data_IF_260626998425
#
_entry.id   IF_260626998425
#
_cell.length_a   1.000
_cell.length_b   1.000
_cell.length_c   1.000
_cell.angle_alpha   90.00
_cell.angle_beta   90.00
_cell.angle_gamma   90.00
#
_symmetry.space_group_name_H-M   'P 1'
#
loop_
_entity.id
_entity.type
_entity.pdbx_description
1 polymer ?
#
# COMPACT_ATOMS: atom_id res chain seq x y z
N UNK A 1 -9.66 -24.06 7.80
CA UNK A 1 -9.02 -23.24 8.73
C UNK A 1 -8.82 -21.68 7.96
N UNK A 2 -9.36 -21.04 8.61
CA UNK A 2 -9.43 -19.33 8.32
C UNK A 2 -8.00 -18.82 8.38
N UNK A 3 -7.28 -18.16 7.75
CA UNK A 3 -6.23 -18.01 7.58
C UNK A 3 -5.56 -16.73 8.64
N UNK A 4 -4.97 -16.24 9.28
CA UNK A 4 -4.61 -15.28 9.98
C UNK A 4 -3.59 -14.44 9.11
N UNK A 5 -4.22 -13.12 9.43
CA UNK A 5 -3.37 -12.23 8.83
C UNK A 5 -3.00 -10.68 9.71
N UNK A 6 -2.00 -10.56 10.22
CA UNK A 6 -1.31 -9.36 10.66
C UNK A 6 -1.99 -7.88 10.33
N UNK A 7 -2.48 -7.41 11.43
CA UNK A 7 -3.37 -6.04 11.21
C UNK A 7 -4.84 -6.09 10.53
N UNK A 8 -5.26 -7.60 10.04
CA UNK A 8 -6.93 -7.27 10.20
C UNK A 8 -7.43 -7.91 11.30
N UNK A 9 -8.65 -7.32 11.55
CA UNK A 9 -8.94 -7.78 12.46
C UNK A 9 -10.03 -9.22 12.98
N UNK A 10 -9.60 -9.98 13.55
CA UNK A 10 -9.93 -11.51 13.60
C UNK A 10 -11.68 -11.55 13.92
N UNK A 11 -11.83 -10.91 15.12
CA UNK A 11 -13.07 -10.52 15.95
C UNK A 11 -14.52 -10.85 15.18
N UNK A 12 -14.26 -10.02 13.44
CA UNK A 12 -15.06 -9.47 12.60
C UNK A 12 -15.42 -10.64 11.58
N UNK A 13 -14.87 -11.78 11.50
CA UNK A 13 -14.92 -12.36 10.55
C UNK A 13 -15.58 -13.66 10.87
N UNK A 14 -17.10 -13.22 9.95
CA UNK A 14 -18.12 -14.30 10.09
C UNK A 14 -17.86 -14.87 8.98
N UNK A 15 -17.24 -14.67 7.73
CA UNK A 15 -17.39 -15.19 6.25
C UNK A 15 -16.50 -14.76 5.63
N UNK A 16 -15.79 -15.52 4.44
CA UNK A 16 -14.75 -14.90 3.61
C UNK A 16 -15.18 -13.87 3.13
N UNK A 17 -16.23 -13.34 3.03
CA UNK A 17 -16.95 -11.94 2.29
C UNK A 17 -16.13 -10.90 3.09
N UNK A 18 -16.24 -11.34 4.80
CA UNK A 18 -16.07 -9.88 5.42
C UNK A 18 -14.78 -9.53 5.30
N UNK A 19 -13.73 -10.95 5.70
CA UNK A 19 -12.39 -11.09 5.06
C UNK A 19 -11.95 -10.08 4.38
N UNK A 20 -12.66 -10.38 3.00
CA UNK A 20 -11.86 -9.62 1.84
C UNK A 20 -12.43 -8.33 1.56
N UNK A 21 -13.61 -7.77 2.79
CA UNK A 21 -13.88 -6.43 2.83
C UNK A 21 -13.18 -5.74 3.92
N UNK A 22 -12.52 -6.52 4.28
CA UNK A 22 -11.81 -5.59 5.53
C UNK A 22 -10.59 -5.38 5.06
N UNK A 23 -9.70 -6.29 3.79
CA UNK A 23 -8.16 -6.66 3.37
C UNK A 23 -8.32 -5.54 2.36
N UNK A 24 -9.79 -4.93 1.89
CA UNK A 24 -10.14 -3.78 0.46
C UNK A 24 -9.67 -2.53 1.70
N UNK A 25 -10.45 -2.44 3.23
CA UNK A 25 -9.62 -1.08 3.74
C UNK A 25 -8.47 -1.42 4.28
N UNK A 26 -7.72 -1.82 4.02
CA UNK A 26 -6.03 -2.30 5.30
C UNK A 26 -4.84 -2.05 4.15
N UNK A 27 -3.55 -2.27 4.77
CA UNK A 27 -2.90 -1.54 4.33
C UNK A 27 -2.13 -2.41 3.22
N UNK A 28 -2.82 -3.62 3.38
CA UNK A 28 -2.41 -4.83 1.75
C UNK A 28 -3.10 -4.14 0.69
N UNK A 29 -4.21 -3.54 0.87
CA UNK A 29 -4.50 -2.93 -0.64
C UNK A 29 -3.31 -1.84 -1.21
N UNK A 30 -2.81 -0.76 -0.21
CA UNK A 30 -2.04 0.38 -0.80
C UNK A 30 -0.51 -0.58 -0.84
N UNK A 31 -0.32 -1.48 -0.36
CA UNK A 31 1.00 -2.31 -0.79
C UNK A 31 1.00 -3.17 -1.94
N UNK A 32 -0.32 -3.68 -2.52
CA UNK A 32 -0.07 -4.24 -3.89
C UNK A 32 -0.27 -3.07 -4.86
N UNK A 33 -1.28 -2.12 -4.41
CA UNK A 33 -1.07 -0.31 -5.33
C UNK A 33 -0.19 -0.07 -5.91
N UNK A 34 0.65 0.13 -4.50
CA UNK A 34 2.17 0.89 -5.08
C UNK A 34 2.76 -0.56 -5.45
N UNK A 35 3.09 -1.33 -5.56
CA UNK A 35 4.27 -2.58 -6.29
C UNK A 35 3.39 -2.41 -7.88
N UNK A 36 1.90 -2.14 -7.57
CA UNK A 36 1.42 -1.65 -9.51
C UNK A 36 2.75 -0.67 -9.87
N UNK A 37 2.64 0.05 -9.07
CA UNK A 37 3.38 1.12 -9.93
C UNK A 37 4.90 1.07 -10.25
N UNK A 38 4.85 0.14 -9.88
CA UNK A 38 6.67 -0.56 -10.42
C UNK A 38 7.48 -0.37 -11.52
N UNK A 39 7.96 -0.76 -12.09
CA UNK A 39 8.69 -0.43 -13.69
C UNK A 39 9.19 -1.70 -13.25
N UNK A 40 10.13 -1.78 -12.68
CA UNK A 40 10.79 -3.36 -12.08
C UNK A 40 10.16 -4.26 -11.84
N UNK A 41 9.40 -4.44 -11.16
CA UNK A 41 8.04 -5.00 -10.83
C UNK A 41 7.03 -5.75 -11.76
N UNK A 42 6.88 -4.45 -12.48
CA UNK A 42 6.12 -5.23 -13.71
C UNK A 42 7.07 -5.93 -14.63
N UNK A 43 8.43 -5.18 -14.93
CA UNK A 43 9.49 -6.11 -15.86
C UNK A 43 9.74 -7.48 -15.01
N UNK A 44 9.90 -7.92 -13.92
CA UNK A 44 9.82 -8.91 -13.20
C UNK A 44 8.63 -10.10 -14.04
N UNK A 45 7.77 -9.81 -13.79
CA UNK A 45 6.22 -10.33 -14.36
C UNK A 45 6.38 -10.45 -15.37
N UNK A 46 6.59 -9.75 -16.23
CA UNK A 46 7.16 -10.71 -18.23
C UNK A 46 8.50 -10.87 -18.17
N UNK A 47 8.94 -11.06 -17.43
CA UNK A 47 10.28 -11.69 -17.33
C UNK A 47 10.08 -13.52 -16.65
N UNK A 48 9.43 -13.55 -16.18
CA UNK A 48 8.52 -14.89 -15.50
C UNK A 48 9.48 -15.24 -13.91
N UNK A 49 9.64 -13.74 -13.38
CA UNK A 49 10.55 -13.88 -12.26
C UNK A 49 12.47 -13.74 -12.51
N UNK A 50 12.67 -14.00 -13.70
CA UNK A 50 14.22 -13.47 -14.10
C UNK A 50 14.62 -12.48 -13.53
N UNK A 51 15.22 -12.62 -12.24
CA UNK A 51 16.16 -10.94 -11.85
C UNK A 51 16.92 -11.46 -10.86
N UNK A 52 18.21 -10.70 -10.99
CA UNK A 52 19.73 -10.97 -10.23
C UNK A 52 18.78 -10.32 -8.65
N UNK A 53 18.31 -9.66 -8.32
CA UNK A 53 18.12 -9.15 -6.80
C UNK A 53 17.07 -10.21 -6.71
N UNK A 54 17.44 -11.49 -5.57
CA UNK A 54 16.69 -12.04 -4.95
C UNK A 54 15.19 -11.69 -4.03
N UNK A 55 15.75 -10.30 -3.61
CA UNK A 55 14.80 -10.21 -2.59
C UNK A 55 13.67 -9.20 -3.58
N UNK A 56 13.55 -8.67 -4.56
CA UNK A 56 12.47 -8.81 -5.68
C UNK A 56 12.17 -9.55 -6.62
N UNK A 57 12.69 -11.23 -6.39
CA UNK A 57 12.57 -12.38 -7.29
C UNK A 57 11.84 -13.15 -5.92
N UNK A 58 12.06 -12.58 -4.79
CA UNK A 58 11.23 -13.33 -3.69
C UNK A 58 9.86 -13.16 -3.62
N UNK A 59 9.40 -11.13 -3.51
CA UNK A 59 8.14 -10.77 -3.70
C UNK A 59 7.59 -11.54 -4.95
N UNK A 60 8.02 -11.50 -5.76
CA UNK A 60 7.11 -12.19 -7.09
C UNK A 60 7.08 -13.49 -6.85
N UNK A 61 7.86 -14.13 -6.58
CA UNK A 61 7.59 -15.58 -6.00
C UNK A 61 6.59 -15.76 -5.31
N UNK A 62 6.27 -14.91 -4.14
CA UNK A 62 5.12 -15.21 -3.15
C UNK A 62 3.88 -14.21 -3.92
N UNK A 63 3.88 -13.08 -4.77
CA UNK A 63 2.92 -12.02 -4.49
C UNK A 63 2.13 -12.55 -6.12
N UNK A 64 3.20 -12.80 -6.89
CA UNK A 64 2.97 -13.49 -8.25
C UNK A 64 2.77 -12.35 -9.67
N UNK A 65 2.10 -12.40 -10.29
CA UNK A 65 1.94 -11.61 -11.88
C UNK A 65 0.52 -11.38 -10.86
N UNK A 66 0.78 -9.92 -10.77
CA UNK A 66 -0.27 -9.00 -9.85
C UNK A 66 -1.36 -8.43 -11.15
N UNK A 67 -0.29 -8.13 -12.30
CA UNK A 67 -1.51 -7.92 -13.98
C UNK A 67 -2.38 -8.50 -14.47
N UNK A 68 -2.79 -9.97 -14.13
CA UNK A 68 -3.24 -11.22 -14.87
C UNK A 68 -4.28 -10.68 -13.49
N UNK A 69 -4.85 -10.24 -12.77
CA UNK A 69 -5.82 -10.19 -12.09
C UNK A 69 -6.89 -8.52 -12.27
N UNK A 70 -7.99 -8.71 -12.85
CA UNK A 70 -8.52 -7.60 -13.01
C UNK A 70 -9.42 -6.16 -11.81
N UNK A 71 -8.94 -7.08 -10.38
CA UNK A 71 -9.02 -6.35 -9.38
C UNK A 71 -8.13 -6.58 -7.95
N UNK A 72 -8.51 -6.31 -6.88
CA UNK A 72 -7.91 -6.56 -5.53
C UNK A 72 -8.31 -7.67 -4.97
N UNK A 73 -9.27 -8.12 -5.36
CA UNK A 73 -10.48 -9.18 -4.40
C UNK A 73 -9.80 -10.67 -5.19
N UNK A 74 -10.05 -10.55 -6.70
CA UNK A 74 -9.60 -11.76 -7.00
C UNK A 74 -7.75 -11.93 -6.58
N UNK A 75 -7.16 -10.89 -6.85
CA UNK A 75 -5.76 -11.27 -6.59
C UNK A 75 -5.68 -11.32 -4.77
N UNK A 76 -6.62 -11.28 -3.70
CA UNK A 76 -6.46 -11.31 -2.85
C UNK A 76 -6.89 -12.79 -2.05
N UNK A 77 -8.00 -13.39 -3.23
CA UNK A 77 -9.00 -14.32 -2.57
C UNK A 77 -7.62 -15.54 -3.33
N UNK A 78 -6.68 -15.48 -4.45
CA UNK A 78 -5.95 -16.24 -5.18
C UNK A 78 -4.33 -16.61 -4.27
N UNK A 79 -4.29 -15.18 -3.94
CA UNK A 79 -2.77 -15.14 -3.93
C UNK A 79 -1.97 -14.37 -2.11
N UNK A 80 -3.52 -14.08 -1.30
CA UNK A 80 -3.21 -13.35 0.28
C UNK A 80 -2.73 -14.45 1.48
N UNK A 81 -3.37 -16.00 0.85
CA UNK A 81 -2.76 -16.83 1.87
C UNK A 81 -1.49 -17.47 1.93
N UNK A 82 -1.06 -17.49 0.84
CA UNK A 82 0.61 -17.54 0.38
C UNK A 82 1.58 -16.46 1.12
N UNK A 83 0.80 -14.94 0.41
CA UNK A 83 1.49 -13.67 0.54
C UNK A 83 1.59 -13.83 1.97
N UNK A 84 0.34 -13.02 2.68
CA UNK A 84 0.61 -12.34 4.04
C UNK A 84 -0.11 -13.39 5.08
N UNK A 85 -0.36 -14.98 5.12
CA UNK A 85 -1.08 -15.42 6.41
C UNK A 85 0.24 -15.90 7.08
N UNK A 86 -0.28 -16.03 8.41
CA UNK A 86 0.78 -16.04 9.38
C UNK A 86 0.82 -17.82 9.29
N UNK A 87 1.89 -18.55 9.16
CA UNK A 87 2.02 -19.91 8.91
C UNK A 87 1.94 -20.17 10.34
N UNK A 88 2.31 -20.02 11.25
CA UNK A 88 1.65 -20.43 12.53
C UNK A 88 0.94 -19.74 13.13
N UNK A 89 -0.64 -20.02 13.86
CA UNK A 89 -1.41 -19.18 14.29
C UNK A 89 -0.81 -18.40 15.55
N UNK A 90 -0.98 -17.16 15.53
CA UNK A 90 -0.20 -16.21 16.68
C UNK A 90 -0.50 -16.36 17.66
N UNK A 91 -0.33 -16.08 19.09
CA UNK A 91 -0.54 -16.59 20.39
C UNK A 91 -1.54 -15.63 20.84
N UNK A 92 -3.12 -15.85 21.06
CA UNK A 92 -3.80 -15.24 21.58
C UNK A 92 -3.79 -15.37 23.09
N UNK A 93 -4.47 -14.30 23.72
CA UNK A 93 -4.82 -14.28 25.12
C UNK A 93 -6.24 -15.23 25.43
N UNK A 94 -6.19 -16.21 26.04
CA UNK A 94 -7.21 -17.25 26.04
C UNK A 94 -7.89 -17.52 27.70
N UNK A 95 -9.19 -17.51 27.68
CA UNK A 95 -9.54 -17.87 29.39
C UNK A 95 -9.13 -19.06 29.12
N UNK A 96 -8.43 -19.20 30.10
CA UNK A 96 -7.83 -20.54 31.37
C UNK A 96 -8.45 -20.74 31.99
N UNK A 97 -9.35 -20.41 32.78
CA UNK A 97 -10.13 -20.74 33.82
C UNK A 97 -10.73 -22.34 34.10
N UNK A 98 -10.53 -22.44 32.78
CA UNK A 98 -11.28 -24.50 32.45
C UNK A 98 -10.50 -25.50 32.36
N UNK A 99 -9.24 -24.57 31.67
CA UNK A 99 -7.70 -25.43 31.49
C UNK A 99 -6.98 -25.08 32.36
N UNK A 100 -6.69 -24.54 33.71
CA UNK A 100 -5.89 -24.18 34.74
C UNK A 100 -4.94 -25.84 35.54
N UNK A 101 -5.69 -26.56 35.20
CA UNK A 101 -4.78 -27.82 36.29
C UNK A 101 -4.26 -28.46 34.87
N UNK A 102 -4.42 -27.93 33.74
CA UNK A 102 -3.59 -28.74 32.73
C UNK A 102 -2.74 -28.26 32.10
N UNK A 103 -2.57 -26.85 32.36
CA UNK A 103 -1.19 -25.88 31.38
C UNK A 103 0.11 -26.27 32.32
N UNK A 104 0.71 -26.39 31.73
CA UNK A 104 2.49 -26.39 32.15
C UNK A 104 2.81 -24.87 31.04
N UNK A 105 2.72 -24.15 32.27
CA UNK A 105 3.33 -22.47 32.18
C UNK A 105 4.62 -22.39 31.79
N UNK A 106 5.79 -23.18 32.14
CA UNK A 106 7.01 -23.14 32.31
C UNK A 106 7.56 -22.73 30.97
N UNK A 107 7.50 -23.13 30.11
CA UNK A 107 8.10 -23.44 28.72
C UNK A 107 7.60 -22.74 27.10
N UNK A 108 6.43 -21.57 27.78
CA UNK A 108 5.66 -21.09 26.39
C UNK A 108 5.32 -19.41 26.52
N UNK A 109 6.33 -19.13 27.37
CA UNK A 109 6.31 -17.61 27.28
C UNK A 109 4.77 -17.19 27.50
N UNK A 110 4.34 -17.46 28.34
CA UNK A 110 2.56 -17.37 29.01
C UNK A 110 2.55 -16.97 30.20
N UNK A 111 2.34 -16.15 30.73
CA UNK A 111 1.65 -15.99 31.88
C UNK A 111 0.18 -16.33 32.44
N UNK A 112 -0.45 -16.76 33.03
CA UNK A 112 -1.67 -17.08 34.40
C UNK A 112 -1.60 -15.26 35.34
N UNK A 113 -3.19 -15.08 34.73
CA UNK A 113 -3.64 -13.62 35.91
C UNK A 113 -4.50 -14.15 36.01
N UNK A 114 -4.57 -13.42 37.16
CA UNK A 114 -6.16 -13.15 38.34
C UNK A 114 -6.16 -12.33 38.07
N UNK A 115 -7.64 -12.22 37.55
CA UNK A 115 -8.39 -10.71 37.46
C UNK A 115 -9.53 -10.58 38.56
N UNK A 116 -9.74 -9.59 39.70
CA UNK A 116 -10.74 -9.26 40.35
C UNK A 116 -11.51 -8.30 39.60
N UNK A 117 -12.71 -9.29 39.13
CA UNK A 117 -13.99 -8.53 38.69
C UNK A 117 -14.88 -7.23 39.32
N UNK A 118 -14.59 -6.96 40.40
CA UNK A 118 -14.50 -6.04 41.35
C UNK A 118 -13.95 -4.83 41.19
N UNK A 119 -12.63 -4.56 40.18
CA UNK A 119 -11.84 -3.70 39.93
C UNK A 119 -12.91 -3.13 38.64
N UNK A 120 -12.50 -1.45 38.25
CA UNK A 120 -12.64 -1.03 37.26
C UNK A 120 -11.79 -1.40 36.22
N UNK A 121 -12.55 -1.00 34.98
CA UNK A 121 -11.31 -1.86 33.43
C UNK A 121 -10.05 -0.98 33.62
N UNK A 122 -10.28 0.46 33.91
CA UNK A 122 -9.11 1.01 33.95
C UNK A 122 -7.74 0.92 34.78
N UNK A 123 -7.96 -0.01 36.08
CA UNK A 123 -7.21 -0.75 37.27
C UNK A 123 -6.58 -1.43 36.17
N UNK A 124 -7.66 -2.40 36.01
CA UNK A 124 -7.34 -4.04 35.22
C UNK A 124 -6.38 -3.10 34.11
N UNK A 125 -6.00 -2.43 33.08
CA UNK A 125 -5.43 -2.07 32.36
C UNK A 125 -4.59 -2.03 32.69
N UNK A 126 -4.33 -1.32 33.69
CA UNK A 126 -2.86 -0.51 34.40
C UNK A 126 -2.18 -1.29 35.05
N UNK A 127 -2.78 -2.29 35.85
CA UNK A 127 -1.71 -2.87 36.11
C UNK A 127 -1.57 -4.63 35.34
N UNK A 128 -2.23 -4.77 34.54
CA UNK A 128 -2.10 -5.73 33.48
C UNK A 128 -0.33 -5.01 33.00
N UNK A 129 -0.76 -3.65 32.46
CA UNK A 129 0.24 -3.09 31.81
C UNK A 129 1.79 -2.73 32.64
N UNK A 130 1.83 -2.56 33.74
CA UNK A 130 2.36 -2.99 34.90
C UNK A 130 3.73 -4.14 34.86
N UNK A 131 2.61 -5.53 34.81
CA UNK A 131 2.62 -6.80 35.00
C UNK A 131 3.93 -6.81 33.58
N UNK A 132 3.44 -6.83 32.15
CA UNK A 132 3.81 -6.31 31.11
C UNK A 132 5.37 -6.29 30.97
N UNK A 133 4.75 -5.12 31.62
CA UNK A 133 6.46 -4.37 31.29
C UNK A 133 7.63 -4.74 32.33
N UNK A 134 7.36 -5.84 33.73
CA UNK A 134 8.66 -6.60 33.80
C UNK A 134 9.17 -7.62 32.34
N UNK A 135 8.23 -8.08 31.53
CA UNK A 135 8.81 -9.06 31.21
C UNK A 135 9.79 -8.99 29.56
N UNK A 136 10.77 -8.91 29.64
CA UNK A 136 11.20 -8.63 28.58
C UNK A 136 11.27 -8.24 27.10
N UNK A 137 11.79 -7.41 26.72
CA UNK A 137 11.27 -7.45 25.81
C UNK A 137 11.25 -8.12 24.63
N UNK A 138 12.26 -8.62 24.57
CA UNK A 138 12.77 -9.64 23.47
C UNK A 138 11.52 -10.87 23.60
N UNK A 139 10.90 -11.27 24.68
CA UNK A 139 9.45 -12.56 25.06
C UNK A 139 8.67 -11.48 24.27
N UNK A 140 8.62 -10.43 24.68
CA UNK A 140 6.88 -9.76 24.00
C UNK A 140 6.42 -9.38 23.32
N UNK A 141 7.37 -9.90 21.85
CA UNK A 141 7.00 -9.03 20.58
C UNK A 141 6.97 -11.10 19.43
N UNK A 142 5.64 -11.01 19.11
CA UNK A 142 5.80 -12.09 18.35
C UNK A 142 6.02 -11.91 17.05
N UNK A 143 6.98 -12.61 16.61
CA UNK A 143 7.82 -12.49 15.11
C UNK A 143 6.44 -12.95 13.88
N UNK A 144 6.12 -12.13 13.09
CA UNK A 144 5.30 -13.01 12.46
C UNK A 144 6.08 -13.95 11.68
N UNK A 145 5.01 -14.91 11.09
CA UNK A 145 5.34 -15.72 10.25
C UNK A 145 5.08 -15.93 8.52
N UNK A 146 4.54 -14.94 8.90
CA UNK A 146 4.01 -14.59 6.86
C UNK A 146 5.21 -14.61 6.11
N UNK A 147 5.18 -14.52 5.30
CA UNK A 147 6.01 -14.80 3.82
C UNK A 147 6.33 -13.29 3.47
N UNK A 148 4.99 -12.66 3.27
CA UNK A 148 5.41 -11.31 3.44
C UNK A 148 5.13 -10.64 4.62
N UNK A 149 5.70 -9.43 5.61
CA UNK A 149 5.34 -8.90 6.98
C UNK A 149 4.99 -7.40 6.88
N UNK A 150 3.62 -7.31 7.12
CA UNK A 150 2.80 -5.69 7.35
C UNK A 150 3.63 -5.01 8.46
N UNK A 151 4.19 -3.77 7.93
CA UNK A 151 5.51 -3.01 9.22
C UNK A 151 3.71 -2.11 9.87
N UNK A 152 3.60 -2.14 11.10
CA UNK A 152 2.57 -1.47 11.27
C UNK A 152 3.39 -0.21 11.25
N UNK A 153 1.79 0.90 10.66
CA UNK A 153 2.26 1.88 10.83
C UNK A 153 1.18 2.91 12.05
N UNK A 154 0.94 3.76 12.05
CA UNK A 154 0.77 4.84 12.46
C UNK A 154 -0.79 5.62 11.71
N UNK A 155 -1.52 5.85 12.94
CA UNK A 155 -2.77 6.51 12.10
C UNK A 155 -2.73 7.14 11.13
N UNK A 156 -1.60 8.65 11.30
CA UNK A 156 -1.13 9.67 10.87
C UNK A 156 -0.71 9.58 9.35
N UNK A 157 0.09 7.61 9.83
CA UNK A 157 0.91 7.40 8.01
C UNK A 157 -0.08 6.43 6.97
N UNK A 158 -0.94 6.19 7.49
CA UNK A 158 -1.79 5.31 6.75
C UNK A 158 -2.66 6.55 6.10
N UNK A 159 -3.54 7.63 6.80
CA UNK A 159 -3.91 8.48 6.10
C UNK A 159 -3.06 9.23 4.50
N UNK A 160 -2.04 9.34 5.02
CA UNK A 160 -1.42 9.68 3.91
C UNK A 160 -0.88 8.51 2.53
N UNK A 161 -1.22 7.67 2.70
CA UNK A 161 -1.00 6.74 1.86
C UNK A 161 -1.62 6.83 0.17
N UNK A 162 -3.24 7.27 0.78
CA UNK A 162 -4.06 7.96 -0.87
C UNK A 162 -3.20 9.05 -1.30
N UNK A 163 -2.83 9.87 -0.67
CA UNK A 163 -2.40 10.80 -1.42
C UNK A 163 -1.06 10.72 -2.34
N UNK A 164 -0.20 10.09 -1.33
CA UNK A 164 1.67 9.17 -2.09
C UNK A 164 1.05 8.20 -3.32
N UNK A 165 -0.37 7.40 -3.26
CA UNK A 165 -0.78 6.61 -4.61
C UNK A 165 -1.10 7.71 -5.28
N UNK A 166 -1.58 9.01 -5.61
CA UNK A 166 -2.02 9.73 -6.61
C UNK A 166 -1.44 10.52 -7.23
N UNK A 167 -0.43 10.82 -6.37
CA UNK A 167 1.19 11.47 -6.64
C UNK A 167 1.80 10.43 -7.58
N UNK A 168 1.78 9.26 -7.20
CA UNK A 168 3.02 8.24 -7.89
C UNK A 168 2.26 8.55 -9.12
N UNK A 169 1.27 7.78 -9.29
CA UNK A 169 0.39 7.48 -10.41
C UNK A 169 0.21 8.38 -11.15
N UNK A 170 0.01 9.76 -10.85
CA UNK A 170 0.15 10.56 -12.19
C UNK A 170 1.57 11.32 -12.47
N UNK A 171 2.24 11.13 -11.55
CA UNK A 171 3.81 10.68 -11.98
C UNK A 171 4.13 9.92 -13.32
N UNK A 172 3.63 8.66 -13.24
CA UNK A 172 3.89 7.26 -14.05
C UNK A 172 2.96 7.91 -15.32
N UNK A 173 1.66 8.48 -15.22
CA UNK A 173 0.81 8.38 -16.38
C UNK A 173 1.50 9.82 -17.16
N UNK A 174 1.82 10.79 -16.53
CA UNK A 174 2.84 11.83 -16.94
C UNK A 174 3.71 11.45 -18.01
N UNK A 175 4.83 10.52 -17.25
CA UNK A 175 5.90 9.70 -18.10
C UNK A 175 5.52 8.57 -19.27
N UNK A 176 4.37 8.12 -18.99
CA UNK A 176 3.85 7.36 -20.09
C UNK A 176 3.15 8.44 -21.93
N UNK A 177 2.37 9.57 -20.79
CA UNK A 177 2.00 10.53 -21.62
C UNK A 177 3.12 11.13 -22.60
N UNK A 178 4.49 11.33 -22.59
CA UNK A 178 5.76 11.70 -22.94
C UNK A 178 5.69 10.89 -24.22
N UNK A 179 5.74 9.40 -23.55
CA UNK A 179 6.21 8.58 -24.81
C UNK A 179 4.85 8.13 -25.70
N UNK A 180 3.64 8.73 -25.94
CA UNK A 180 2.76 8.13 -26.39
C UNK A 180 2.16 9.78 -27.24
N UNK A 181 2.60 9.99 -28.32
CA UNK A 181 2.08 10.73 -29.21
C UNK A 181 0.61 11.02 -29.19
N UNK A 182 -0.06 10.53 -28.26
CA UNK A 182 -1.94 10.73 -28.32
C UNK A 182 -2.28 11.74 -28.14
N UNK A 183 -3.17 12.34 -28.34
CA UNK A 183 -3.75 13.49 -28.53
C UNK A 183 -4.30 14.29 -26.55
N UNK A 184 -5.29 12.62 -26.52
CA UNK A 184 -5.82 12.61 -25.31
C UNK A 184 -4.75 12.21 -24.25
N UNK A 185 -3.50 12.44 -24.10
CA UNK A 185 -2.44 12.66 -23.22
C UNK A 185 -1.91 13.71 -23.45
N UNK A 186 -1.96 15.10 -24.17
CA UNK A 186 -1.47 15.93 -24.57
C UNK A 186 -1.48 17.16 -23.20
N UNK A 187 -2.51 16.90 -22.38
CA UNK A 187 -2.48 17.82 -21.44
C UNK A 187 -2.06 17.07 -20.44
N UNK A 188 -1.57 15.97 -19.91
CA UNK A 188 -0.46 15.48 -19.09
C UNK A 188 0.87 15.49 -19.55
N UNK A 189 1.16 15.81 -20.45
CA UNK A 189 2.62 15.91 -20.66
C UNK A 189 2.90 17.41 -20.65
N UNK A 190 1.61 18.37 -20.15
CA UNK A 190 2.13 19.86 -20.25
C UNK A 190 2.06 20.16 -18.43
N UNK A 191 1.41 19.17 -17.89
CA UNK A 191 1.70 19.20 -16.77
C UNK A 191 3.07 19.26 -15.69
N UNK A 192 2.80 20.06 -14.59
CA UNK A 192 3.88 20.13 -13.72
C UNK A 192 3.90 20.14 -12.60
N UNK A 193 4.73 20.39 -11.45
CA UNK A 193 4.00 19.82 -9.73
C UNK A 193 2.79 20.64 -9.38
N UNK A 194 2.91 21.93 -9.95
CA UNK A 194 1.79 22.69 -9.83
C UNK A 194 0.39 21.89 -10.02
N UNK A 195 0.08 22.10 -11.29
CA UNK A 195 -0.79 21.29 -11.35
C UNK A 195 -1.54 20.10 -11.31
N UNK A 196 -0.58 19.01 -10.73
CA UNK A 196 -0.45 18.19 -10.05
C UNK A 196 -1.49 17.95 -8.60
N UNK A 197 -0.61 19.33 -8.11
CA UNK A 197 -0.94 19.05 -6.90
C UNK A 197 -2.80 19.88 -6.55
N UNK A 198 -3.01 20.69 -7.90
CA UNK A 198 -4.14 21.36 -8.02
C UNK A 198 -4.95 19.94 -8.73
N UNK A 199 -5.08 19.27 -9.21
CA UNK A 199 -5.59 18.06 -9.84
C UNK A 199 -6.12 17.47 -8.57
N UNK A 200 -5.07 16.91 -7.84
CA UNK A 200 -5.84 15.84 -6.54
C UNK A 200 -5.91 16.70 -5.45
N UNK A 201 -5.66 18.00 -5.09
CA UNK A 201 -6.24 18.69 -4.23
C UNK A 201 -5.50 18.72 -3.46
N UNK A 202 -4.24 18.49 -3.26
CA UNK A 202 -3.11 18.45 -2.10
C UNK A 202 -2.92 19.25 -0.52
N UNK A 203 -3.49 20.22 -1.29
CA UNK A 203 -3.57 21.64 0.19
C UNK A 203 -4.66 22.75 -0.34
N UNK A 204 -5.81 22.23 -0.60
CA UNK A 204 -6.87 23.13 0.13
C UNK A 204 -6.66 24.94 0.40
N UNK A 205 -6.07 24.68 1.14
CA UNK A 205 -5.76 26.12 1.65
C UNK A 205 -4.82 26.75 1.04
N UNK A 206 -3.90 25.88 -0.10
CA UNK A 206 -3.16 26.43 -0.77
C UNK A 206 -3.76 26.93 -1.88
N UNK A 207 -5.18 26.50 -2.78
CA UNK A 207 -5.55 27.47 -3.71
C UNK A 207 -5.28 28.86 -3.60
N UNK A 208 -5.19 28.68 -4.71
CA UNK A 208 -5.06 30.45 -5.08
C UNK A 208 -7.06 31.21 -4.85
N UNK A 209 -6.83 32.43 -4.36
CA UNK A 209 -7.96 33.11 -4.31
C UNK A 209 -7.66 34.67 -4.98
N UNK A 210 -9.36 34.73 -5.50
CA UNK A 210 -9.85 35.66 -6.56
C UNK A 210 -8.81 37.21 -6.15
N UNK A 211 -8.80 37.43 -4.32
CA UNK A 211 -8.66 38.25 -3.73
C UNK A 211 -6.94 38.43 -3.69
N UNK A 212 -6.30 36.77 -3.90
CA UNK A 212 -4.62 36.79 -3.10
C UNK A 212 -3.81 37.87 -4.54
N UNK A 213 -2.83 38.70 -3.98
CA UNK A 213 -1.82 39.95 -4.18
C UNK A 213 -1.14 38.43 -5.38
N UNK A 214 -0.10 39.06 -6.29
CA UNK A 214 0.43 38.50 -6.56
C UNK A 214 1.63 37.90 -5.74
N UNK A 215 1.83 38.43 -5.14
CA UNK A 215 2.83 37.18 -4.36
C UNK A 215 2.97 36.29 -3.38
N UNK A 216 1.05 36.78 -2.74
CA UNK A 216 0.51 35.92 -2.10
C UNK A 216 0.42 34.47 -3.00
N UNK A 217 -0.12 34.47 -4.16
CA UNK A 217 -0.61 33.76 -5.69
C UNK A 217 0.80 32.89 -5.79
N UNK A 218 1.98 33.44 -5.68
CA UNK A 218 3.09 32.94 -6.12
C UNK A 218 3.82 32.11 -5.24
N UNK A 219 3.44 32.22 -3.37
CA UNK A 219 4.09 31.86 -2.65
C UNK A 219 2.99 30.52 -2.24
N UNK A 220 1.60 30.50 -2.78
CA UNK A 220 0.85 29.47 -2.77
C UNK A 220 1.26 28.44 -3.95
N UNK A 221 1.19 28.71 -4.71
CA UNK A 221 2.02 28.28 -6.03
C UNK A 221 3.11 27.33 -5.61
N UNK A 222 3.99 27.93 -5.18
CA UNK A 222 5.62 27.45 -4.55
C UNK A 222 5.67 26.54 -3.56
N UNK A 223 4.68 27.04 -2.57
CA UNK A 223 3.97 25.79 -1.60
C UNK A 223 3.27 23.99 -1.87
N UNK A 224 2.55 24.75 -3.10
CA UNK A 224 2.20 23.60 -3.84
C UNK A 224 2.84 22.53 -4.63
N UNK A 225 3.87 23.14 -5.25
CA UNK A 225 5.80 22.37 -5.75
C UNK A 225 6.31 21.95 -5.65
N UNK A 226 6.24 22.59 -3.59
CA UNK A 226 7.13 22.03 -2.58
C UNK A 226 6.55 20.65 -2.39
N UNK A 227 5.57 20.58 -1.48
CA UNK A 227 4.33 19.89 -1.66
C UNK A 227 4.19 18.73 -2.04
N UNK A 228 4.33 18.21 -3.81
CA UNK A 228 3.96 17.20 -4.51
C UNK A 228 5.49 16.90 -4.91
N UNK A 229 6.29 17.53 -4.91
CA UNK A 229 7.98 17.02 -5.22
C UNK A 229 8.23 16.04 -3.65
N UNK A 230 8.22 16.96 -2.30
CA UNK A 230 8.18 16.03 -1.65
C UNK A 230 7.50 14.57 -1.18
N UNK A 231 5.90 14.54 -1.87
CA UNK A 231 5.51 13.69 -1.82
C UNK A 231 5.50 12.18 -3.07
N UNK A 232 6.33 12.89 -4.29
CA UNK A 232 6.85 12.24 -4.62
C UNK A 232 7.91 11.56 -4.59
N UNK A 233 8.92 12.27 -3.53
CA UNK A 233 9.78 11.35 -3.37
C UNK A 233 9.73 10.45 -2.26
N UNK A 234 8.75 10.81 -1.12
CA UNK A 234 7.95 9.86 -0.49
C UNK A 234 7.54 8.43 -1.27
N UNK A 235 6.74 8.70 -1.88
CA UNK A 235 6.23 7.62 -2.86
C UNK A 235 7.00 6.60 -3.42
N UNK A 236 8.18 6.97 -4.24
CA UNK A 236 8.96 6.48 -4.91
C UNK A 236 10.14 5.95 -3.86
N UNK A 237 10.01 5.88 -2.68
CA UNK A 237 10.98 5.29 -1.79
C UNK A 237 10.15 4.20 -1.48
N UNK A 238 8.23 4.41 -1.02
CA UNK A 238 7.48 3.13 -0.65
C UNK A 238 7.72 2.17 -2.28
N UNK A 239 7.79 2.68 -3.15
CA UNK A 239 8.23 1.81 -4.14
C UNK A 239 8.94 1.16 -4.64
N UNK A 240 10.30 1.28 -3.94
CA UNK A 240 11.27 1.07 -4.17
C UNK A 240 11.92 -0.21 -2.25
N UNK A 241 10.65 0.28 -2.28
CA UNK A 241 10.80 -0.30 -0.45
C UNK A 241 9.55 -1.94 -0.87
N UNK A 242 8.61 -1.77 -1.11
CA UNK A 242 7.48 -2.80 -2.02
C UNK A 242 8.24 -3.77 -2.23
N UNK A 243 8.86 -3.36 -3.76
CA UNK A 243 9.94 -4.16 -4.38
C UNK A 243 10.89 -5.26 -3.57
N UNK A 244 10.97 -4.49 -2.33
CA UNK A 244 12.07 -5.46 -1.16
C UNK A 244 11.52 -6.17 -0.21
N UNK A 245 10.13 -6.06 -0.38
CA UNK A 245 8.53 -6.60 0.47
C UNK A 245 8.69 -6.09 1.85
N UNK A 246 8.93 -4.67 1.67
CA UNK A 246 9.11 -4.24 3.13
C UNK A 246 8.38 -2.99 2.91
N UNK A 247 6.75 -2.60 3.73
CA UNK A 247 5.70 -1.79 3.53
C UNK A 247 5.38 -1.21 4.48
N UNK A 248 4.93 0.25 4.85
CA UNK A 248 5.63 1.31 3.93
C UNK A 248 6.82 2.16 4.50
N UNK A 249 8.01 1.28 4.60
CA UNK A 249 8.92 2.57 4.85
C UNK A 249 9.23 3.47 3.94
N UNK A 250 9.32 4.48 4.66
CA UNK A 250 9.78 5.97 3.81
C UNK A 250 11.83 5.54 3.95
N UNK A 251 12.49 5.00 4.70
CA UNK A 251 13.61 5.06 4.30
C UNK A 251 13.88 4.36 2.70
N UNK A 252 15.52 5.36 2.66
CA UNK A 252 15.87 4.76 1.41
C UNK A 252 16.21 3.24 1.25
N UNK A 253 15.43 2.45 -0.15
CA UNK A 253 15.72 0.98 0.03
C UNK A 253 17.64 1.01 -0.45
N UNK A 254 17.71 0.14 -0.06
CA UNK A 254 19.42 -0.53 -0.84
C UNK A 254 19.06 -1.45 -2.06
N UNK A 255 19.32 -0.75 -3.09
CA UNK A 255 19.04 -1.30 -4.18
C UNK A 255 20.13 -2.00 -5.17
N UNK A 256 19.96 -2.93 -4.76
CA UNK A 256 20.81 -3.90 -5.90
C UNK A 256 20.57 -3.97 -7.80
N UNK A 257 22.32 -4.28 -8.26
CA UNK A 257 21.70 -4.89 -9.74
C UNK A 257 20.75 -5.73 -10.29
N UNK A 258 19.84 -5.29 -10.29
CA UNK A 258 18.41 -6.02 -11.08
C UNK A 258 18.83 -6.79 -11.98
N UNK A 259 19.14 -6.14 -13.25
CA UNK A 259 19.36 -7.00 -14.47
C UNK A 259 20.62 -7.00 -14.95
N UNK A 260 20.83 -7.68 -15.92
CA UNK A 260 22.25 -8.33 -17.25
C UNK A 260 21.63 -7.04 -17.83
N UNK A 261 23.02 -6.98 -18.20
CA UNK A 261 23.67 -5.86 -19.46
C UNK A 261 22.03 -6.38 -20.83
N UNK A 262 22.00 -7.72 -21.05
CA UNK A 262 20.99 -7.49 -22.25
C UNK A 262 19.44 -7.44 -21.42
N UNK A 263 19.29 -8.10 -20.14
CA UNK A 263 18.14 -7.29 -19.59
C UNK A 263 17.54 -6.27 -19.55
N UNK A 264 18.75 -5.27 -19.49
CA UNK A 264 18.53 -3.91 -19.35
C UNK A 264 18.34 -3.24 -20.56
N UNK A 265 19.19 -3.88 -21.65
CA UNK A 265 18.34 -3.22 -23.07
C UNK A 265 17.17 -3.45 -23.38
N UNK A 266 16.44 -4.76 -23.26
CA UNK A 266 15.34 -4.96 -23.01
C UNK A 266 13.86 -4.28 -22.52
N UNK A 267 14.18 -4.60 -20.91
CA UNK A 267 13.54 -3.42 -20.22
C UNK A 267 13.47 -2.33 -20.95
N UNK A 268 14.55 -1.43 -21.47
CA UNK A 268 14.64 -0.08 -21.71
C UNK A 268 13.81 0.30 -22.90
N UNK A 269 13.77 -1.06 -23.74
CA UNK A 269 12.59 -0.92 -25.44
C UNK A 269 11.64 -1.10 -24.84
N UNK A 270 11.59 -2.26 -23.74
CA UNK A 270 9.83 -2.11 -23.30
C UNK A 270 9.12 -1.02 -22.90
N UNK A 271 9.82 -0.51 -21.83
CA UNK A 271 9.25 0.59 -21.33
C UNK A 271 9.12 1.96 -21.94
N UNK A 272 10.29 2.18 -23.62
CA UNK A 272 9.78 3.18 -24.30
C UNK A 272 9.69 2.92 -25.48
N UNK A 273 9.15 1.42 -25.43
CA UNK A 273 7.96 1.26 -26.37
C UNK A 273 6.44 1.30 -26.19
N UNK A 274 6.08 1.06 -24.79
CA UNK A 274 5.35 1.85 -23.90
C UNK A 274 4.25 0.77 -23.73
N UNK A 275 4.82 -0.58 -23.48
CA UNK A 275 4.28 -1.99 -23.11
C UNK A 275 4.27 -1.54 -21.36
N UNK A 276 4.29 -1.22 -21.00
CA UNK A 276 4.34 -1.02 -19.39
C UNK A 276 2.76 0.13 -19.56
N UNK A 277 3.03 0.90 -20.23
CA UNK A 277 2.23 2.27 -20.74
C UNK A 277 0.67 1.35 -20.51
N UNK A 278 0.42 0.55 -21.35
CA UNK A 278 -0.90 -0.52 -21.90
C UNK A 278 -1.50 -1.14 -20.29
N UNK A 279 -0.56 -1.48 -19.07
CA UNK A 279 -1.08 -1.95 -18.27
C UNK A 279 -1.46 -0.65 -16.90
N UNK A 280 -0.69 0.72 -17.45
CA UNK A 280 -0.91 1.69 -16.21
C UNK A 280 -1.43 3.11 -16.55
N UNK A 281 -2.87 2.86 -16.49
CA UNK A 281 -4.14 3.65 -17.05
C UNK A 281 -4.85 4.04 -15.65
N UNK A 282 -5.56 5.20 -16.04
CA UNK A 282 -6.21 5.50 -14.42
C UNK A 282 -7.60 4.61 -14.47
N UNK A 283 -8.18 3.93 -15.36
CA UNK A 283 -8.85 3.20 -15.48
C UNK A 283 -8.96 1.52 -14.95
N UNK A 284 -7.65 1.31 -15.26
CA UNK A 284 -6.97 -0.07 -14.89
C UNK A 284 -7.14 -0.04 -13.22
N UNK A 285 -6.14 1.18 -12.76
CA UNK A 285 -5.97 0.89 -11.21
C UNK A 285 -6.93 1.63 -10.61
N UNK A 286 -7.77 2.38 -11.39
CA UNK A 286 -9.07 2.42 -10.56
C UNK A 286 -9.78 1.15 -10.00
N UNK A 287 -10.33 0.47 -11.47
CA UNK A 287 -10.97 -0.92 -11.50
C UNK A 287 -10.09 -1.90 -10.94
N UNK A 288 -8.95 -1.88 -10.73
CA UNK A 288 -8.32 -2.57 -9.82
C UNK A 288 -8.15 -2.31 -8.16
N UNK A 289 -8.40 -1.42 -7.48
CA UNK A 289 -8.91 -1.19 -6.69
C UNK A 289 -9.78 -0.96 -5.76
N UNK A 290 -10.83 -1.65 -6.64
CA UNK A 290 -12.44 -1.83 -6.43
C UNK A 290 -13.08 -0.50 -6.21
N UNK A 291 -12.90 0.24 -6.82
CA UNK A 291 -13.61 1.90 -6.68
C UNK A 291 -14.82 0.97 -7.93
N UNK A 292 -16.23 1.36 -7.87
CA UNK A 292 -17.20 1.30 -8.67
C UNK A 292 -17.22 2.35 -9.35
N UNK A 293 -17.10 2.05 -10.77
CA UNK A 293 -16.71 2.99 -12.17
C UNK A 293 -17.84 3.61 -12.55
N UNK A 294 -19.34 3.61 -11.90
CA UNK A 294 -20.27 4.08 -12.46
C UNK A 294 -20.58 5.32 -13.25
N UNK A 295 -19.16 5.86 -13.53
CA UNK A 295 -18.97 7.08 -14.16
C UNK A 295 -18.06 6.84 -15.41
N UNK A 296 -18.16 6.24 -16.19
CA UNK A 296 -16.86 5.67 -17.03
C UNK A 296 -17.55 4.47 -18.24
N UNK A 297 -19.09 4.94 -18.74
CA UNK A 297 -19.89 4.24 -19.78
C UNK A 297 -19.02 5.01 -21.15
N UNK A 298 -17.97 5.90 -21.39
CA UNK A 298 -18.04 6.49 -22.34
C UNK A 298 -16.21 6.63 -22.74
N UNK A 299 -15.84 5.87 -23.60
CA UNK A 299 -14.73 5.94 -24.31
C UNK A 299 -14.18 6.98 -24.61
N UNK A 300 -14.72 8.38 -24.56
CA UNK A 300 -14.20 9.56 -24.51
C UNK A 300 -14.08 10.78 -23.21
N UNK A 301 -12.94 9.69 -22.45
CA UNK A 301 -12.85 10.62 -20.91
C UNK A 301 -12.49 12.40 -21.12
N UNK A 302 -13.34 12.89 -20.57
CA UNK A 302 -12.83 14.38 -20.69
C UNK A 302 -11.73 14.59 -19.62
N UNK A 303 -11.10 15.69 -19.59
CA UNK A 303 -10.07 16.45 -18.67
C UNK A 303 -10.74 15.87 -16.77
N UNK A 304 -12.24 16.84 -16.85
CA UNK A 304 -12.34 16.41 -15.68
C UNK A 304 -13.00 15.09 -15.37
N UNK A 305 -13.60 14.60 -16.40
CA UNK A 305 -13.59 12.96 -15.51
C UNK A 305 -12.54 12.68 -15.10
N UNK A 306 -11.21 12.39 -15.84
CA UNK A 306 -10.31 11.85 -15.43
C UNK A 306 -9.61 12.57 -13.79
N UNK A 307 -9.75 13.94 -14.06
CA UNK A 307 -9.63 14.15 -12.36
C UNK A 307 -10.24 13.95 -11.45
N UNK A 308 -12.11 13.88 -11.72
CA UNK A 308 -13.06 13.63 -10.59
C UNK A 308 -12.65 11.98 -10.05
N UNK A 309 -11.92 10.82 -11.18
CA UNK A 309 -11.22 9.67 -10.81
C UNK A 309 -10.16 10.09 -9.75
N UNK A 310 -9.47 10.83 -10.62
CA UNK A 310 -7.59 10.63 -9.48
C UNK A 310 -8.27 11.13 -8.19
N UNK A 311 -9.24 12.36 -8.07
CA UNK A 311 -9.75 12.38 -6.59
C UNK A 311 -10.20 11.70 -6.04
N UNK A 312 -11.05 10.74 -6.46
CA UNK A 312 -11.89 9.56 -5.91
C UNK A 312 -10.88 8.86 -4.89
N UNK A 313 -9.67 8.21 -5.50
CA UNK A 313 -8.86 7.28 -5.06
C UNK A 313 -8.46 8.20 -3.66
N UNK A 314 -8.46 8.89 -3.05
CA UNK A 314 -8.73 9.74 -1.23
C UNK A 314 -9.78 8.77 -0.70
N UNK A 315 -10.44 8.13 -1.11
CA UNK A 315 -11.85 7.80 -0.05
C UNK A 315 -11.83 6.07 -0.78
N UNK A 316 -10.72 5.78 -0.94
CA UNK A 316 -10.08 4.24 -1.42
C UNK A 316 -9.78 4.28 0.30
N UNK A 317 -10.08 2.80 1.12
CA UNK A 317 -10.04 2.29 1.87
C UNK A 317 -10.04 3.01 3.44
N UNK A 318 -10.75 3.84 3.00
CA UNK A 318 -12.04 4.61 4.33
C UNK A 318 -13.06 3.29 5.06
#
# INVERSE_FOLDING_TARGET
>A
MIPWYTGLSRHFYSSKVSEIQDACKSDYLWWIAFLRLSKDYWWICHEHGKCLDERLKNVWAVIGNIYEYDNFQSWWISKSKVSFAEQTRPPQVTDVSVYSQFLDLSDEGRMLVEIPFHLSDELIVQQLLSLMAEIPKDVRFYKSTANQQLIKISTKERRQLPILYQVALLDRLIDCAKLSNNEYSAWLTKMRFYEMGMAINISPSAKPSKFDSSATRLDKQNRVRSLVSQKKKQADKIIANVEVGSFPLKAKADVCARWTSQQKRAYKEAIEGGEWMSQINIENEYRFLGAQLDLLDDTNHTHEQTLSVLRSFSQIGR
#
